data_IF_199823157690
#
_entry.id   IF_199823157690
#
_cell.length_a   1.000
_cell.length_b   1.000
_cell.length_c   1.000
_cell.angle_alpha   90.00
_cell.angle_beta   90.00
_cell.angle_gamma   90.00
#
_symmetry.space_group_name_H-M   'P 1'
#
loop_
_entity.id
_entity.type
_entity.pdbx_description
1 polymer ?
#
# COMPACT_ATOMS: atom_id res chain seq x y z
N UNK A 1 0.77 0.02 23.67
CA UNK A 1 1.62 -0.59 22.64
C UNK A 1 1.85 -2.48 23.05
N UNK A 2 1.84 -3.18 22.21
CA UNK A 2 2.17 -4.58 22.78
C UNK A 2 3.81 -4.39 22.62
N UNK A 3 3.79 -5.25 24.15
CA UNK A 3 5.64 -5.50 24.31
C UNK A 3 6.65 -6.14 22.90
N UNK A 4 6.00 -6.92 22.25
CA UNK A 4 6.49 -7.16 20.40
C UNK A 4 6.69 -6.05 19.99
N UNK A 5 6.06 -4.92 19.32
CA UNK A 5 6.78 -3.84 18.76
C UNK A 5 8.14 -2.90 19.40
N UNK A 6 7.89 -2.60 20.72
CA UNK A 6 9.07 -2.15 21.42
C UNK A 6 10.34 -3.37 20.96
N UNK A 7 10.16 -4.46 21.27
CA UNK A 7 11.15 -5.51 21.32
C UNK A 7 11.90 -5.34 19.92
N UNK A 8 11.07 -5.66 19.08
CA UNK A 8 11.23 -5.72 17.48
C UNK A 8 12.17 -4.15 17.29
N UNK A 9 11.99 -2.92 18.13
CA UNK A 9 12.46 -1.51 17.53
C UNK A 9 13.52 -1.75 18.65
N UNK A 10 13.82 -2.58 19.89
CA UNK A 10 15.20 -1.88 20.13
C UNK A 10 16.27 -2.91 19.55
N UNK A 11 15.58 -4.06 18.40
CA UNK A 11 16.85 -5.24 18.20
C UNK A 11 17.15 -4.08 16.74
N UNK A 12 16.22 -2.94 16.34
CA UNK A 12 17.17 -2.07 15.34
C UNK A 12 17.45 -0.83 15.48
N UNK A 13 17.24 -0.04 16.52
CA UNK A 13 16.67 1.51 17.04
C UNK A 13 16.87 2.89 16.08
N UNK A 14 18.20 2.54 15.05
CA UNK A 14 18.79 3.18 14.41
C UNK A 14 17.89 3.55 12.83
N UNK A 15 17.40 2.32 12.80
CA UNK A 15 16.56 2.27 11.53
C UNK A 15 15.40 2.06 11.25
N UNK A 16 14.77 2.09 11.81
CA UNK A 16 13.06 1.81 12.24
C UNK A 16 12.75 3.23 12.72
N UNK A 17 12.13 3.78 11.79
CA UNK A 17 11.20 5.07 12.18
C UNK A 17 9.74 4.72 12.71
N UNK A 18 8.93 3.83 12.52
CA UNK A 18 7.71 3.66 13.31
C UNK A 18 7.63 1.74 13.05
N UNK A 19 6.72 1.20 13.62
CA UNK A 19 6.54 -0.28 13.60
C UNK A 19 5.12 -0.27 13.68
N UNK A 20 4.26 -1.17 13.50
CA UNK A 20 2.24 -0.73 13.79
C UNK A 20 2.30 -2.13 12.93
N UNK A 21 0.82 -2.24 13.88
CA UNK A 21 0.43 -3.53 13.24
C UNK A 21 -0.62 -3.82 12.19
N UNK A 22 -0.84 -4.13 11.34
CA UNK A 22 -1.47 -4.17 9.92
C UNK A 22 -2.20 -5.89 10.11
N UNK A 23 -3.51 -5.37 10.64
CA UNK A 23 -3.94 -7.12 10.44
C UNK A 23 -3.04 -8.13 11.52
N UNK A 24 -2.73 -8.73 11.17
CA UNK A 24 -1.79 -9.98 12.00
C UNK A 24 -0.12 -10.00 11.44
N UNK A 25 0.02 -8.87 10.57
CA UNK A 25 1.48 -8.29 10.05
C UNK A 25 1.85 -7.40 10.46
N UNK A 26 3.37 -7.57 10.86
CA UNK A 26 3.77 -6.38 11.87
C UNK A 26 4.70 -5.58 10.40
N UNK A 27 4.06 -4.04 10.56
CA UNK A 27 4.77 -3.52 9.27
C UNK A 27 5.79 -2.68 10.22
N UNK A 28 7.13 -2.61 9.48
CA UNK A 28 8.12 -1.71 9.84
C UNK A 28 8.50 -0.41 8.81
N UNK A 29 8.78 0.78 9.45
CA UNK A 29 8.55 2.02 8.60
C UNK A 29 10.37 2.15 8.71
N UNK A 30 11.31 2.83 7.78
CA UNK A 30 12.30 3.14 7.68
C UNK A 30 12.66 4.39 6.93
N UNK A 31 13.05 5.15 7.39
CA UNK A 31 13.90 6.47 6.57
C UNK A 31 15.28 6.21 6.12
N UNK A 32 15.55 4.85 6.52
CA UNK A 32 17.26 4.78 5.46
C UNK A 32 16.61 3.80 4.45
N UNK A 33 17.20 4.57 3.27
CA UNK A 33 17.66 4.19 1.56
C UNK A 33 18.32 2.98 1.92
N UNK A 34 19.77 2.51 2.38
CA UNK A 34 19.96 1.47 1.83
C UNK A 34 19.73 0.23 2.66
N UNK A 35 19.08 0.66 3.98
CA UNK A 35 18.55 -0.83 4.79
C UNK A 35 17.22 -1.07 3.87
N UNK A 36 16.18 -0.06 3.16
CA UNK A 36 15.25 -0.54 2.77
C UNK A 36 15.45 -1.16 1.76
N UNK A 37 16.39 -0.85 0.47
CA UNK A 37 17.40 -1.64 -1.02
C UNK A 37 17.98 -2.98 -0.53
N UNK A 38 18.09 -3.00 0.33
CA UNK A 38 19.06 -4.23 1.10
C UNK A 38 19.38 -4.34 2.70
N UNK A 39 18.91 -5.09 3.18
CA UNK A 39 18.55 -5.01 4.66
C UNK A 39 19.27 -6.26 5.49
N UNK A 40 20.12 -7.16 4.52
CA UNK A 40 21.15 -7.99 4.70
C UNK A 40 20.46 -9.20 5.91
N UNK A 41 19.38 -9.42 5.46
CA UNK A 41 18.74 -10.50 5.84
C UNK A 41 17.94 -10.56 7.56
N UNK A 42 18.14 -9.13 8.10
CA UNK A 42 17.70 -8.81 9.32
C UNK A 42 16.26 -9.22 9.44
N UNK A 43 15.49 -8.48 8.40
CA UNK A 43 13.77 -8.69 8.60
C UNK A 43 13.92 -10.46 8.65
N UNK A 44 14.36 -11.16 8.03
CA UNK A 44 14.52 -12.75 7.61
C UNK A 44 14.75 -13.05 9.31
N UNK A 45 16.00 -12.71 10.16
CA UNK A 45 15.90 -12.82 11.68
C UNK A 45 15.11 -12.62 12.41
N UNK A 46 14.51 -11.61 12.28
CA UNK A 46 12.98 -10.42 12.87
C UNK A 46 11.99 -11.23 12.90
N UNK A 47 11.78 -12.28 11.61
CA UNK A 47 10.56 -13.23 11.15
C UNK A 47 11.05 -14.39 12.13
N UNK A 48 11.94 -15.28 12.21
CA UNK A 48 12.70 -16.20 12.31
C UNK A 48 12.28 -16.12 14.19
N UNK A 49 12.82 -14.88 14.74
CA UNK A 49 12.95 -15.34 15.71
C UNK A 49 11.80 -14.55 16.51
N UNK A 50 10.51 -14.19 16.46
CA UNK A 50 9.38 -13.43 16.46
C UNK A 50 8.21 -14.24 16.49
N UNK A 51 8.59 -15.25 14.91
CA UNK A 51 7.48 -15.95 14.44
C UNK A 51 6.16 -15.34 14.17
N UNK A 52 6.45 -14.08 13.56
CA UNK A 52 5.77 -13.04 13.25
C UNK A 52 5.99 -12.66 11.26
N UNK A 53 4.92 -12.55 10.52
CA UNK A 53 5.14 -12.21 9.51
C UNK A 53 5.27 -10.55 9.55
N UNK A 54 6.42 -10.05 9.18
CA UNK A 54 7.33 -8.34 9.50
C UNK A 54 7.80 -8.28 7.53
N UNK A 55 6.63 -7.37 7.64
CA UNK A 55 6.83 -6.33 6.39
C UNK A 55 7.92 -4.86 6.50
N UNK A 56 8.76 -4.77 5.94
CA UNK A 56 9.56 -3.27 5.48
C UNK A 56 8.81 -2.30 4.60
N UNK A 57 8.71 -1.53 4.84
CA UNK A 57 8.31 -0.44 3.98
C UNK A 57 9.27 1.24 4.31
N UNK A 58 9.36 1.90 3.10
CA UNK A 58 9.68 3.19 3.37
C UNK A 58 8.76 4.22 4.01
N UNK A 59 9.31 4.72 4.69
CA UNK A 59 8.67 6.40 5.36
C UNK A 59 8.08 7.09 4.06
N UNK A 60 6.64 7.62 4.78
CA UNK A 60 6.39 8.37 3.57
C UNK A 60 7.22 9.68 3.29
N UNK A 61 8.22 9.98 3.88
CA UNK A 61 9.23 11.21 3.58
C UNK A 61 10.23 10.14 2.20
N UNK A 62 10.47 9.41 1.90
CA UNK A 62 11.15 8.63 1.37
C UNK A 62 10.36 8.60 -0.06
N UNK A 63 9.41 7.86 0.48
CA UNK A 63 8.34 8.14 -1.39
C UNK A 63 8.75 9.25 -2.43
N UNK A 64 8.36 8.63 -3.07
CA UNK A 64 9.03 9.53 -5.25
C UNK A 64 7.04 10.19 -4.97
N UNK A 65 7.16 10.87 -5.44
CA UNK A 65 6.29 11.65 -6.22
C UNK A 65 5.02 10.62 -6.77
N UNK A 66 3.76 10.66 -6.56
CA UNK A 66 2.92 9.86 -7.21
C UNK A 66 2.96 10.14 -8.56
N UNK A 67 3.22 11.28 -9.26
CA UNK A 67 3.18 11.84 -10.64
C UNK A 67 4.56 10.76 -11.11
N UNK A 68 5.72 11.37 -10.81
CA UNK A 68 6.81 10.53 -11.25
C UNK A 68 6.86 9.24 -11.07
N UNK A 69 5.95 8.69 -9.73
CA UNK A 69 5.75 7.01 -9.89
C UNK A 69 4.79 6.55 -10.72
N UNK A 70 3.89 7.11 -11.17
CA UNK A 70 2.88 7.00 -12.38
C UNK A 70 4.22 6.98 -13.61
N UNK A 71 5.23 7.23 -13.67
CA UNK A 71 5.48 8.30 -15.19
C UNK A 71 6.62 6.19 -15.21
N UNK A 72 7.38 6.03 -13.73
CA UNK A 72 8.33 5.56 -14.11
C UNK A 72 7.92 3.44 -13.97
N UNK A 73 6.25 3.69 -13.02
CA UNK A 73 5.50 2.35 -13.52
C UNK A 73 5.45 2.35 -14.88
N UNK A 74 4.87 2.83 -15.55
CA UNK A 74 4.14 2.88 -17.21
C UNK A 74 5.45 2.53 -17.65
N UNK A 75 6.89 2.89 -17.38
CA UNK A 75 8.06 3.15 -18.09
C UNK A 75 8.80 1.29 -17.88
N UNK A 76 8.55 0.83 -17.05
CA UNK A 76 8.91 -0.36 -16.25
C UNK A 76 8.12 -1.59 -17.09
N UNK A 77 6.64 -1.09 -16.69
CA UNK A 77 5.84 -2.90 -17.07
C UNK A 77 5.55 -2.83 -18.79
N UNK A 78 5.51 -3.71 -19.27
CA UNK A 78 5.20 -3.86 -20.59
C UNK A 78 4.21 -3.37 -20.77
N UNK A 79 3.84 -3.03 -22.46
CA UNK A 79 2.27 -2.57 -22.22
C UNK A 79 1.46 -3.75 -22.81
N UNK A 80 1.81 -5.10 -22.55
CA UNK A 80 0.81 -6.34 -22.97
C UNK A 80 0.47 -6.41 -21.53
N UNK A 81 0.50 -6.20 -20.37
CA UNK A 81 0.51 -5.85 -19.26
C UNK A 81 -0.86 -5.33 -19.36
N UNK A 82 -1.56 -4.00 -20.22
CA UNK A 82 -2.67 -3.49 -19.67
C UNK A 82 -2.95 -3.28 -18.85
N UNK A 83 -2.21 -2.16 -18.52
CA UNK A 83 -2.80 -1.14 -16.62
C UNK A 83 -3.62 -0.43 -17.60
N UNK A 84 -4.39 -0.82 -15.94
CA UNK A 84 -6.12 -0.13 -16.09
C UNK A 84 -5.48 1.21 -14.83
N UNK A 85 -5.20 0.70 -14.04
CA UNK A 85 -4.98 1.76 -13.12
C UNK A 85 -4.07 1.90 -12.34
N UNK A 86 -3.72 3.14 -11.30
CA UNK A 86 -2.70 3.23 -10.65
C UNK A 86 -3.17 3.67 -9.66
N UNK A 87 -3.45 3.60 -8.03
CA UNK A 87 -3.73 4.13 -6.98
C UNK A 87 -2.79 3.68 -5.98
N UNK A 88 -2.66 4.94 -4.91
CA UNK A 88 -1.69 4.89 -4.30
C UNK A 88 -2.36 5.22 -2.78
N UNK A 89 -1.76 4.58 -1.75
CA UNK A 89 -1.82 4.75 -0.44
C UNK A 89 -0.87 5.54 0.62
N UNK A 90 -0.73 6.72 0.36
CA UNK A 90 0.59 7.32 1.44
C UNK A 90 1.18 6.41 2.71
N UNK A 91 -0.30 6.71 2.98
CA UNK A 91 -0.41 6.30 4.58
C UNK A 91 0.29 5.29 5.34
N UNK A 92 0.35 3.82 3.56
CA UNK A 92 0.60 2.90 3.93
C UNK A 92 1.77 2.10 3.35
N UNK A 93 2.23 3.53 2.63
CA UNK A 93 3.64 3.70 1.57
C UNK A 93 3.32 2.34 0.32
N UNK A 94 2.05 2.27 0.07
CA UNK A 94 2.14 1.03 -1.05
C UNK A 94 1.23 2.02 -2.38
N UNK A 95 1.48 1.23 -3.38
CA UNK A 95 1.26 1.78 -4.44
C UNK A 95 0.02 0.60 -5.10
N UNK A 96 -1.22 0.33 -5.70
CA UNK A 96 -1.87 -0.93 -5.94
C UNK A 96 -1.32 -0.61 -7.83
N UNK A 97 -1.19 -1.77 -8.41
CA UNK A 97 -1.31 -1.60 -9.61
C UNK A 97 -2.44 -2.47 -10.28
N UNK A 98 -3.26 -1.93 -10.92
CA UNK A 98 -4.49 -3.07 -11.56
C UNK A 98 -4.09 -3.34 -13.18
N UNK A 99 -4.46 -4.57 -13.35
CA UNK A 99 -4.02 -4.78 -14.47
C UNK A 99 -4.74 -5.97 -15.18
N UNK A 100 -5.06 -6.39 -16.16
CA UNK A 100 -5.36 -7.44 -16.98
C UNK A 100 -4.43 -9.13 -16.78
N UNK A 101 -2.98 -8.43 -16.80
CA UNK A 101 -2.27 -9.30 -17.04
C UNK A 101 -1.18 -9.27 -15.53
N UNK A 102 -1.32 -9.79 -14.41
CA UNK A 102 -0.79 -9.52 -13.37
C UNK A 102 0.75 -10.21 -13.04
N UNK A 103 0.81 -11.51 -14.42
CA UNK A 103 2.66 -12.08 -14.64
C UNK A 103 2.91 -11.61 -15.08
N UNK A 104 2.72 -10.37 -15.92
CA UNK A 104 3.88 -9.42 -16.60
C UNK A 104 4.25 -8.46 -15.55
N UNK A 105 3.47 -8.17 -15.00
CA UNK A 105 3.62 -6.62 -13.99
C UNK A 105 4.60 -7.03 -12.65
N UNK A 106 4.47 -8.57 -12.57
CA UNK A 106 5.35 -9.05 -11.35
C UNK A 106 6.63 -9.39 -12.25
N UNK A 107 7.02 -10.19 -13.37
CA UNK A 107 7.90 -10.44 -13.78
C UNK A 107 8.41 -11.62 -13.50
N UNK A 108 9.49 -12.05 -13.99
CA UNK A 108 9.99 -13.41 -14.29
C UNK A 108 10.39 -13.35 -12.24
N UNK A 109 10.81 -14.23 -11.66
CA UNK A 109 10.97 -14.63 -10.48
C UNK A 109 10.92 -12.79 -9.71
N UNK A 110 9.87 -12.27 -10.13
CA UNK A 110 9.23 -11.13 -9.27
C UNK A 110 10.55 -9.76 -9.87
N UNK A 111 11.18 -10.03 -10.61
CA UNK A 111 12.34 -8.54 -10.92
C UNK A 111 11.11 -7.37 -11.69
N UNK A 112 10.19 -7.61 -12.57
CA UNK A 112 9.54 -5.98 -12.61
C UNK A 112 9.12 -5.47 -11.36
N UNK A 113 8.94 -6.22 -10.42
CA UNK A 113 7.87 -5.47 -9.04
C UNK A 113 9.06 -5.29 -8.33
N UNK A 114 10.13 -6.05 -8.32
CA UNK A 114 11.30 -5.40 -7.43
C UNK A 114 11.70 -4.22 -7.89
N UNK A 115 12.16 -4.32 -9.01
CA UNK A 115 12.63 -3.09 -9.74
C UNK A 115 11.83 -1.22 -9.81
N UNK A 116 10.33 -1.58 -9.32
CA UNK A 116 9.49 -0.54 -9.04
C UNK A 116 9.35 -0.19 -7.57
N UNK A 117 9.78 -1.20 -7.32
CA UNK A 117 10.00 -1.10 -5.37
C UNK A 117 11.64 0.01 -5.61
N UNK A 118 11.93 -0.37 -5.82
CA UNK A 118 13.63 0.00 -5.98
C UNK A 118 13.95 1.26 -6.84
N UNK A 119 13.42 1.58 -7.56
CA UNK A 119 12.80 3.08 -7.77
C UNK A 119 12.24 4.30 -7.52
N UNK A 120 10.69 3.70 -6.99
CA UNK A 120 10.21 4.76 -6.38
C UNK A 120 9.80 4.28 -5.08
N UNK A 121 10.24 3.79 -3.39
CA UNK A 121 10.15 3.00 -2.41
C UNK A 121 9.10 2.73 -2.35
N UNK A 122 7.74 3.11 -2.95
CA UNK A 122 6.37 1.72 -2.98
C UNK A 122 6.85 0.97 -2.89
N UNK A 123 5.72 0.26 -2.11
CA UNK A 123 5.33 -1.09 -1.95
C UNK A 123 4.31 -1.47 -3.19
N UNK A 124 5.09 -1.72 -4.50
CA UNK A 124 3.52 -2.40 -5.28
C UNK A 124 3.08 -4.05 -4.66
N UNK A 125 1.90 -3.77 -4.95
CA UNK A 125 0.24 -4.73 -4.95
C UNK A 125 -0.31 -4.27 -6.36
N UNK A 126 -0.23 -6.09 -6.66
CA UNK A 126 -0.49 -6.06 -7.89
C UNK A 126 -2.23 -6.61 -7.70
N UNK A 127 -3.09 -5.93 -8.22
CA UNK A 127 -4.23 -6.57 -8.11
C UNK A 127 -4.63 -6.73 -9.92
N UNK A 128 -5.74 -7.67 -9.92
CA UNK A 128 -6.47 -8.02 -11.39
C UNK A 128 -7.37 -7.47 -11.65
N UNK A 129 -7.72 -6.49 -12.66
CA UNK A 129 -8.45 -5.85 -13.02
C UNK A 129 -10.09 -6.63 -13.12
N UNK A 130 -10.95 -5.82 -12.80
CA UNK A 130 -12.76 -6.70 -12.65
C UNK A 130 -12.90 -6.66 -14.38
N UNK A 131 -13.21 -7.92 -14.31
CA UNK A 131 -13.87 -8.85 -15.35
C UNK A 131 -15.22 -7.53 -15.94
N UNK A 132 -15.61 -6.34 -15.37
CA UNK A 132 -16.82 -5.64 -15.60
C UNK A 132 -16.08 -4.28 -14.91
N UNK A 133 -15.89 -3.33 -15.62
CA UNK A 133 -15.55 -2.16 -15.64
C UNK A 133 -16.75 -1.61 -14.89
N UNK A 134 -16.64 -1.18 -13.50
CA UNK A 134 -17.98 0.11 -12.55
C UNK A 134 -17.08 1.25 -12.21
N UNK A 135 -17.76 2.23 -13.00
CA UNK A 135 -17.83 3.47 -12.36
C UNK A 135 -18.34 3.14 -10.75
N UNK A 136 -18.97 2.35 -10.12
CA UNK A 136 -19.25 2.72 -9.05
C UNK A 136 -17.90 2.06 -7.57
N UNK A 137 -17.48 0.84 -8.53
CA UNK A 137 -16.18 0.46 -7.52
C UNK A 137 -15.04 1.58 -7.84
N UNK A 138 -14.91 1.65 -8.71
CA UNK A 138 -13.97 2.54 -8.82
C UNK A 138 -13.81 3.93 -7.78
N UNK A 139 -14.75 4.58 -8.00
CA UNK A 139 -14.97 5.38 -6.83
C UNK A 139 -14.83 5.06 -5.83
N UNK A 140 -15.86 4.21 -5.02
CA UNK A 140 -15.26 2.89 -3.98
C UNK A 140 -14.00 3.14 -3.74
N UNK A 141 -13.00 2.37 -4.21
CA UNK A 141 -11.55 2.44 -4.23
C UNK A 141 -10.76 3.19 -4.01
N UNK A 142 -11.31 4.40 -5.16
CA UNK A 142 -10.32 5.95 -4.97
C UNK A 142 -10.89 6.26 -3.89
N UNK A 143 -11.87 6.21 -3.16
CA UNK A 143 -12.13 6.90 -1.40
C UNK A 143 -11.77 5.99 -0.54
N UNK A 144 -11.23 4.89 -1.04
CA UNK A 144 -10.62 3.91 0.61
C UNK A 144 -9.14 4.10 0.54
N UNK A 145 -8.45 4.55 -0.64
CA UNK A 145 -7.40 4.76 -0.69
C UNK A 145 -6.85 6.41 -0.43
N UNK A 146 -7.88 7.49 -0.47
CA UNK A 146 -7.78 8.70 0.31
C UNK A 146 -7.06 8.59 1.51
N UNK A 147 -6.28 9.79 2.10
CA UNK A 147 -6.26 10.11 3.06
C UNK A 147 -7.37 10.32 4.07
N UNK A 148 -7.47 9.82 5.16
CA UNK A 148 -8.39 9.67 6.27
C UNK A 148 -9.12 11.07 6.57
N UNK A 149 -8.69 11.97 6.46
CA UNK A 149 -9.41 13.28 6.50
C UNK A 149 -10.56 13.45 5.57
N UNK A 150 -9.85 12.97 4.15
CA UNK A 150 -10.53 13.14 2.95
C UNK A 150 -11.94 12.13 3.14
N UNK A 151 -11.58 10.86 3.26
CA UNK A 151 -12.57 9.73 3.21
C UNK A 151 -13.30 9.59 4.36
N UNK A 152 -13.06 9.98 5.64
CA UNK A 152 -14.09 10.73 6.81
C UNK A 152 -15.00 12.04 6.46
N UNK A 153 -14.38 12.67 5.60
CA UNK A 153 -15.41 13.94 5.01
C UNK A 153 -16.40 13.16 3.72
N UNK A 154 -15.97 12.49 3.11
CA UNK A 154 -16.70 11.71 2.28
C UNK A 154 -17.45 10.73 2.42
N UNK A 155 -17.49 10.11 3.51
CA UNK A 155 -17.86 8.86 4.34
C UNK A 155 -19.47 10.22 5.33
N UNK A 156 -19.11 10.82 5.91
CA UNK A 156 -19.74 11.30 6.78
C UNK A 156 -20.81 12.59 5.61
N UNK A 157 -20.20 12.52 4.16
CA UNK A 157 -21.38 13.18 3.67
C UNK A 157 -22.57 12.07 2.98
N UNK A 158 -21.77 10.75 2.42
CA UNK A 158 -22.88 9.84 2.16
C UNK A 158 -23.80 9.28 3.15
N UNK A 159 -23.50 9.40 4.55
CA UNK A 159 -24.10 8.78 5.32
C UNK A 159 -24.92 9.93 5.57
N UNK A 160 -25.11 11.41 5.71
CA UNK A 160 -26.18 12.46 6.16
C UNK A 160 -26.89 12.31 4.36
N UNK A 161 -26.69 11.78 3.53
CA UNK A 161 -27.59 11.60 2.27
C UNK A 161 -28.27 10.65 1.97
N UNK A 162 -27.92 9.58 2.36
CA UNK A 162 -28.63 8.22 2.87
C UNK A 162 -29.69 8.26 4.00
N UNK A 163 -29.09 8.84 5.23
CA UNK A 163 -29.88 9.42 6.01
C UNK A 163 -31.22 10.31 5.90
N UNK A 164 -30.97 11.29 4.70
CA UNK A 164 -31.92 11.85 4.43
C UNK A 164 -32.97 11.60 3.33
N UNK A 165 -32.67 10.54 2.82
CA UNK A 165 -33.38 9.74 1.80
C UNK A 165 -33.96 8.66 1.99
N UNK A 166 -33.89 7.77 3.18
CA UNK A 166 -34.18 6.83 3.99
C UNK A 166 -34.32 7.01 5.68
N UNK A 167 -34.76 7.93 5.62
CA UNK A 167 -35.32 8.24 7.47
C UNK A 167 -36.38 7.47 7.71
N UNK A 168 -36.08 6.51 8.41
CA UNK A 168 -37.46 5.43 8.49
C UNK A 168 -38.40 6.43 9.86
N UNK A 169 -38.18 7.28 9.97
CA UNK A 169 -39.13 8.46 10.51
C UNK A 169 -40.59 8.88 9.65
N UNK A 170 -39.96 8.50 8.21
CA UNK A 170 -41.04 9.37 7.25
C UNK A 170 -41.71 8.37 6.63
N UNK A 171 -41.40 6.53 7.03
CA UNK A 171 -41.82 5.95 6.36
C UNK A 171 -43.12 4.98 7.38
N UNK A 172 -44.10 5.57 8.44
CA UNK A 172 -45.00 5.71 9.51
C UNK A 172 -45.92 6.44 9.13
#
# INVERSE_FOLDING_TARGET
MSDILKDIQKELPKVISNASFEAANIVLYTDDIEFFKDNNGKIKELVNKFKKRIELRADSKLLKDEKETEIIIRKIVPQEAELTNILFDPQRSIVIIETKRPGLVIGKSGLVISEIKNQTYWIPQIQRSPAIESKITENIRAVLYQNNNVRKKFLNSVGKKIYKEWNPEKMR
#
